data_IF_296356055035
#
_entry.id   IF_296356055035
#
_cell.length_a   1.000
_cell.length_b   1.000
_cell.length_c   1.000
_cell.angle_alpha   90.00
_cell.angle_beta   90.00
_cell.angle_gamma   90.00
#
_symmetry.space_group_name_H-M   'P 1'
#
loop_
_entity.id
_entity.type
_entity.pdbx_description
1 polymer ?
#
# COMPACT_ATOMS: atom_id res chain seq x y z
N UNK A 1 9.94 -12.93 13.52
CA UNK A 1 8.71 -12.97 12.76
C UNK A 1 7.57 -14.13 13.86
N UNK A 2 7.67 -15.07 14.62
CA UNK A 2 7.11 -16.19 15.20
C UNK A 2 6.49 -15.27 16.49
N UNK A 3 7.25 -14.26 17.08
CA UNK A 3 7.07 -13.75 18.12
C UNK A 3 5.56 -12.64 18.09
N UNK A 4 5.54 -12.40 17.52
CA UNK A 4 4.08 -11.57 17.06
C UNK A 4 2.75 -12.32 17.30
N UNK A 5 2.61 -13.46 16.72
CA UNK A 5 1.52 -14.65 16.47
C UNK A 5 1.66 -15.49 17.55
N UNK A 6 1.51 -15.33 18.91
CA UNK A 6 2.17 -16.90 19.87
C UNK A 6 1.31 -17.83 19.27
N UNK A 7 1.53 -18.90 20.17
CA UNK A 7 1.08 -20.35 19.96
C UNK A 7 -0.68 -20.22 19.83
N UNK A 8 -1.18 -19.92 18.63
CA UNK A 8 -2.83 -20.12 18.68
C UNK A 8 -3.08 -20.69 18.84
N UNK A 9 -4.14 -20.99 19.73
CA UNK A 9 -5.09 -22.28 19.96
C UNK A 9 -5.90 -22.41 19.00
N UNK A 10 -6.66 -23.56 17.84
CA UNK A 10 -7.50 -23.24 17.03
C UNK A 10 -8.60 -22.63 17.18
N UNK A 11 -9.21 -22.35 18.37
CA UNK A 11 -10.20 -21.54 18.54
C UNK A 11 -10.11 -19.81 18.62
N UNK A 12 -8.87 -19.70 18.65
CA UNK A 12 -8.15 -18.36 18.03
C UNK A 12 -8.14 -18.26 16.47
N UNK A 13 -7.85 -19.59 15.95
CA UNK A 13 -7.57 -19.13 14.40
C UNK A 13 -8.68 -19.32 13.91
N UNK A 14 -9.79 -19.80 14.16
CA UNK A 14 -11.03 -20.42 13.56
C UNK A 14 -11.85 -18.41 13.86
N UNK A 15 -12.02 -18.28 14.58
CA UNK A 15 -12.48 -16.85 15.24
C UNK A 15 -11.59 -15.46 14.15
N UNK A 16 -10.42 -15.93 13.75
CA UNK A 16 -9.80 -15.32 13.26
C UNK A 16 -10.07 -15.08 11.64
N UNK A 17 -10.15 -16.18 11.10
CA UNK A 17 -10.71 -16.89 9.92
C UNK A 17 -11.95 -16.45 9.60
N UNK A 18 -13.02 -16.08 10.49
CA UNK A 18 -14.32 -15.94 10.21
C UNK A 18 -14.52 -14.51 10.47
N UNK A 19 -13.11 -13.35 11.09
CA UNK A 19 -13.42 -12.04 10.92
C UNK A 19 -12.68 -11.75 9.90
N UNK A 20 -11.89 -12.06 9.37
CA UNK A 20 -11.03 -12.00 7.94
C UNK A 20 -12.30 -12.15 7.03
N UNK A 21 -12.66 -13.46 6.57
CA UNK A 21 -13.65 -13.55 6.06
C UNK A 21 -15.20 -12.52 5.78
N UNK A 22 -15.90 -11.96 7.11
CA UNK A 22 -16.44 -11.36 7.20
C UNK A 22 -16.28 -9.69 6.91
N UNK A 23 -14.82 -9.29 7.24
CA UNK A 23 -14.16 -8.11 6.96
C UNK A 23 -13.90 -7.88 5.48
N UNK A 24 -13.77 -8.99 4.74
CA UNK A 24 -14.04 -9.37 3.41
C UNK A 24 -15.29 -9.14 2.76
N UNK A 25 -16.36 -9.57 3.58
CA UNK A 25 -18.10 -9.70 2.69
C UNK A 25 -17.90 -7.74 3.06
N UNK A 26 -18.17 -7.70 4.23
CA UNK A 26 -18.23 -5.76 4.44
C UNK A 26 -17.54 -4.81 3.95
N UNK A 27 -16.24 -4.53 4.12
CA UNK A 27 -15.38 -3.66 3.69
C UNK A 27 -15.36 -3.93 2.16
N UNK A 28 -15.19 -5.32 1.56
CA UNK A 28 -14.67 -5.27 -0.10
C UNK A 28 -13.11 -5.39 0.20
N UNK A 29 -12.18 -5.51 1.11
CA UNK A 29 -10.85 -5.35 1.25
C UNK A 29 -10.43 -6.01 2.57
N UNK A 30 -9.52 -7.00 2.39
CA UNK A 30 -8.60 -8.08 4.01
C UNK A 30 -7.51 -8.29 3.08
N UNK A 31 -6.26 -8.60 4.17
CA UNK A 31 -5.04 -9.24 3.23
C UNK A 31 -5.52 -10.43 2.50
N UNK A 32 -3.89 -11.04 1.50
CA UNK A 32 -4.57 -11.59 0.72
C UNK A 32 -3.07 -12.68 1.38
N UNK A 33 -3.45 -13.58 0.57
CA UNK A 33 -1.71 -14.49 1.02
C UNK A 33 -1.73 -14.82 -0.27
N UNK A 34 0.05 -14.98 -0.59
CA UNK A 34 0.58 -14.40 -1.22
C UNK A 34 1.75 -15.86 -1.63
N UNK A 35 1.52 -16.57 -2.84
CA UNK A 35 2.39 -17.23 -3.38
C UNK A 35 3.08 -17.19 -4.80
N UNK A 36 4.26 -17.93 -4.41
CA UNK A 36 5.23 -17.31 -5.69
C UNK A 36 4.63 -18.18 -7.04
N UNK A 37 4.49 -17.64 -8.24
CA UNK A 37 4.01 -17.91 -9.30
C UNK A 37 4.68 -18.94 -10.20
N UNK A 38 5.64 -19.22 -9.87
CA UNK A 38 6.70 -20.55 -10.46
C UNK A 38 6.27 -21.65 -9.63
N UNK A 39 6.05 -21.84 -8.25
CA UNK A 39 6.51 -22.85 -7.56
C UNK A 39 5.60 -23.50 -7.00
N UNK A 40 4.19 -22.57 -6.82
CA UNK A 40 2.85 -22.63 -6.13
C UNK A 40 3.00 -22.50 -4.41
N UNK A 41 4.55 -22.40 -3.83
CA UNK A 41 4.87 -22.22 -2.78
C UNK A 41 4.02 -20.80 -2.02
N UNK A 42 3.57 -21.08 -0.95
CA UNK A 42 3.21 -20.01 -0.18
C UNK A 42 4.27 -19.32 0.50
N UNK A 43 4.41 -17.77 -0.03
CA UNK A 43 5.27 -16.73 0.30
C UNK A 43 4.96 -15.97 2.14
N UNK A 44 3.62 -16.41 1.79
CA UNK A 44 3.33 -15.16 3.16
C UNK A 44 1.71 -14.44 2.90
N UNK A 45 1.35 -13.61 3.79
CA UNK A 45 0.41 -12.75 3.27
C UNK A 45 0.65 -10.91 3.17
N UNK A 46 -0.22 -10.45 2.57
CA UNK A 46 -0.03 -8.63 2.87
C UNK A 46 -1.27 -8.11 1.91
N UNK A 47 -1.11 -6.80 1.94
CA UNK A 47 -2.19 -6.36 1.23
C UNK A 47 -2.97 -5.04 2.05
N UNK A 48 -3.87 -4.85 1.87
CA UNK A 48 -4.93 -3.78 2.80
C UNK A 48 -5.82 -4.27 3.87
N UNK A 49 -6.15 -3.81 4.37
CA UNK A 49 -7.24 -3.88 5.55
C UNK A 49 -7.39 -2.34 6.21
N UNK A 50 -9.10 -2.63 6.46
CA UNK A 50 -9.33 -1.47 7.48
C UNK A 50 -8.61 -1.00 8.79
N UNK A 51 -8.24 -0.20 8.97
CA UNK A 51 -7.48 -0.29 10.44
C UNK A 51 -8.13 0.56 11.67
N UNK A 52 -8.01 0.64 13.27
CA UNK A 52 -8.11 1.88 13.66
C UNK A 52 -6.87 2.40 14.24
N UNK A 53 -6.99 3.30 13.57
CA UNK A 53 -4.97 3.62 13.94
C UNK A 53 -5.01 5.35 14.21
N UNK A 54 -4.14 5.58 15.27
CA UNK A 54 -4.21 7.17 15.81
C UNK A 54 -5.63 7.94 15.79
N UNK A 55 -7.00 7.52 16.21
CA UNK A 55 -8.12 7.86 16.81
C UNK A 55 -9.32 8.21 15.54
N UNK A 56 -8.31 7.36 14.29
CA UNK A 56 -8.94 7.45 12.83
C UNK A 56 -9.17 5.75 12.19
N UNK A 57 -10.43 5.66 11.50
CA UNK A 57 -10.49 4.81 11.25
C UNK A 57 -9.95 4.83 9.15
N UNK A 58 -8.88 4.32 9.12
CA UNK A 58 -7.89 4.59 7.90
C UNK A 58 -7.59 3.20 7.16
N UNK A 59 -7.22 3.03 5.76
CA UNK A 59 -7.04 1.96 5.42
C UNK A 59 -5.30 1.47 5.31
N UNK A 60 -4.99 1.15 5.81
CA UNK A 60 -4.06 0.24 5.99
C UNK A 60 -3.21 -0.88 5.48
N UNK A 61 -2.24 -0.79 4.81
CA UNK A 61 -1.35 -1.88 3.82
C UNK A 61 -0.06 -2.25 4.99
N UNK A 62 -0.09 -3.83 4.77
CA UNK A 62 1.02 -4.16 5.62
C UNK A 62 1.27 -5.78 5.02
N UNK A 63 2.57 -6.63 5.22
CA UNK A 63 2.98 -8.06 4.37
C UNK A 63 3.57 -8.37 6.09
N UNK A 64 3.56 -9.96 5.93
CA UNK A 64 4.51 -10.85 6.69
C UNK A 64 4.73 -11.70 5.76
N UNK A 65 5.94 -11.88 5.80
CA UNK A 65 6.39 -12.83 5.22
C UNK A 65 7.34 -13.57 5.73
N UNK A 66 7.37 -15.14 5.01
CA UNK A 66 8.03 -16.02 5.38
C UNK A 66 9.75 -15.78 5.43
N UNK A 67 10.56 -15.90 6.11
CA UNK A 67 11.86 -15.69 6.45
C UNK A 67 12.74 -15.68 4.90
N UNK A 68 12.64 -17.31 4.58
CA UNK A 68 13.46 -17.93 3.47
C UNK A 68 12.94 -16.99 2.39
N UNK A 69 12.19 -16.41 2.06
CA UNK A 69 11.38 -15.39 1.11
C UNK A 69 11.99 -13.54 1.12
N UNK A 70 12.46 -13.44 2.37
CA UNK A 70 13.29 -11.86 2.11
C UNK A 70 14.67 -11.44 1.42
N UNK A 71 14.34 -10.22 1.00
CA UNK A 71 15.54 -9.91 -0.01
C UNK A 71 15.08 -10.12 -1.60
N UNK A 72 13.84 -10.75 -1.80
CA UNK A 72 13.29 -10.86 -3.11
C UNK A 72 12.51 -10.53 -3.86
N UNK A 73 12.74 -8.90 -2.75
CA UNK A 73 11.12 -7.84 -3.42
C UNK A 73 9.60 -8.18 -3.44
N UNK A 74 9.40 -9.61 -2.65
CA UNK A 74 8.00 -9.60 -2.83
C UNK A 74 7.17 -8.66 -1.85
N UNK A 75 7.69 -8.16 -0.53
CA UNK A 75 7.02 -7.16 0.16
C UNK A 75 6.49 -5.98 -0.53
N UNK A 76 7.53 -5.58 -1.31
CA UNK A 76 7.40 -4.35 -2.30
C UNK A 76 6.26 -4.60 -3.50
N UNK A 77 6.26 -5.69 -4.40
CA UNK A 77 5.20 -5.96 -5.15
C UNK A 77 4.08 -5.96 -4.57
N UNK A 78 3.68 -6.68 -2.93
CA UNK A 78 2.50 -6.75 -2.74
C UNK A 78 2.12 -5.28 -2.22
N UNK A 79 3.14 -4.78 -1.81
CA UNK A 79 3.26 -3.09 -1.32
C UNK A 79 2.47 -1.83 -2.83
N UNK A 80 2.77 -2.76 -3.91
CA UNK A 80 2.89 -1.75 -4.97
C UNK A 80 1.41 -2.26 -5.71
N UNK A 81 1.18 -3.43 -5.40
CA UNK A 81 -0.11 -3.94 -6.11
C UNK A 81 -1.52 -3.77 -4.68
N UNK A 82 -1.27 -3.74 -3.32
CA UNK A 82 -2.35 -3.20 -2.83
C UNK A 82 -1.64 -1.49 -2.93
N UNK A 83 -1.48 -0.62 -3.26
CA UNK A 83 -1.48 1.17 -3.16
C UNK A 83 -2.11 1.31 -4.72
N UNK A 84 -1.86 0.18 -5.91
CA UNK A 84 -2.65 0.38 -7.11
C UNK A 84 -4.15 -0.07 -6.77
N UNK A 85 -4.68 -0.92 -6.03
CA UNK A 85 -5.64 -1.73 -5.57
C UNK A 85 -7.18 -0.21 -4.79
N UNK A 86 -5.66 0.41 -3.83
CA UNK A 86 -6.53 1.24 -2.83
C UNK A 86 -6.93 2.68 -3.71
N UNK A 87 -5.93 3.09 -4.79
CA UNK A 87 -6.00 3.95 -5.27
C UNK A 87 -6.92 4.38 -6.49
N UNK A 88 -6.98 3.21 -7.08
CA UNK A 88 -7.68 2.70 -8.42
C UNK A 88 -9.00 1.78 -8.72
N UNK A 89 -9.05 1.25 -7.60
CA UNK A 89 -10.51 0.06 -7.14
C UNK A 89 -11.29 0.70 -5.85
N UNK A 90 -10.79 1.40 -4.47
CA UNK A 90 -11.20 1.57 -3.37
C UNK A 90 -11.10 3.21 -3.30
N UNK A 91 -10.60 3.82 -4.24
CA UNK A 91 -11.05 5.18 -4.42
C UNK A 91 -10.46 5.97 -3.44
N UNK A 92 -9.35 5.22 -2.94
CA UNK A 92 -8.65 6.09 -1.46
C UNK A 92 -8.16 7.22 -1.90
N UNK A 93 -8.36 8.28 -0.69
CA UNK A 93 -7.40 9.73 -0.52
C UNK A 93 -6.06 9.20 -0.60
N UNK A 94 -5.89 8.31 0.78
CA UNK A 94 -4.67 8.02 1.78
C UNK A 94 -4.44 6.59 1.89
N UNK A 95 -3.27 5.78 2.56
CA UNK A 95 -2.68 4.46 2.77
C UNK A 95 -2.14 4.88 3.60
N UNK A 96 -1.71 4.21 4.76
CA UNK A 96 -1.13 3.89 6.19
C UNK A 96 -0.16 3.14 6.17
N UNK A 97 0.65 2.22 6.68
CA UNK A 97 1.15 1.52 7.11
C UNK A 97 2.30 1.85 8.83
N UNK A 98 2.27 1.08 8.85
CA UNK A 98 3.04 1.07 10.76
C UNK A 98 3.68 -0.60 10.48
N UNK A 99 4.56 -0.20 11.59
CA UNK A 99 5.72 -1.10 12.02
C UNK A 99 6.28 -0.68 13.57
N UNK A 100 6.56 -1.96 13.75
CA UNK A 100 8.03 -1.71 15.36
C UNK A 100 8.59 -0.50 14.60
N UNK A 101 8.87 0.64 15.73
CA UNK A 101 9.88 1.22 15.39
C UNK A 101 11.33 0.69 15.21
N UNK A 102 11.91 -0.41 15.64
CA UNK A 102 13.63 -1.16 15.53
C UNK A 102 12.98 -1.42 14.09
N UNK A 103 11.76 -2.31 13.10
CA UNK A 103 11.67 -3.02 12.16
C UNK A 103 12.23 -1.87 10.52
N UNK A 104 13.89 -1.79 11.07
CA UNK A 104 14.03 -1.01 9.66
C UNK A 104 13.99 -1.57 8.61
N UNK A 105 13.70 -3.03 8.25
CA UNK A 105 13.30 -3.70 6.87
C UNK A 105 12.11 -3.25 6.17
N UNK A 106 11.09 -3.40 7.53
CA UNK A 106 9.46 -2.91 6.88
C UNK A 106 9.71 -1.22 6.53
N UNK A 107 10.41 -0.60 7.17
CA UNK A 107 10.29 0.81 7.21
C UNK A 107 11.19 1.09 5.89
N UNK A 108 12.11 0.25 5.22
CA UNK A 108 12.64 0.54 4.11
C UNK A 108 12.05 -0.22 2.63
N UNK A 109 10.77 -0.53 2.85
CA UNK A 109 9.98 -0.94 2.03
C UNK A 109 8.78 -0.10 1.83
N UNK A 110 8.20 0.36 3.07
CA UNK A 110 7.80 1.16 2.96
C UNK A 110 8.26 3.08 2.51
N UNK A 111 9.26 3.37 2.60
CA UNK A 111 9.85 4.41 1.93
C UNK A 111 10.14 4.11 0.39
N UNK A 112 10.70 3.15 0.17
CA UNK A 112 10.48 2.64 -1.28
C UNK A 112 9.11 2.26 -1.88
N UNK A 113 8.20 2.34 -1.24
CA UNK A 113 7.22 2.74 -1.86
C UNK A 113 6.66 4.02 -2.07
N UNK A 114 7.41 5.06 -1.28
CA UNK A 114 6.48 6.08 -1.46
C UNK A 114 6.25 6.93 -0.17
N UNK A 115 5.82 6.03 1.09
CA UNK A 115 5.38 6.35 1.85
C UNK A 115 6.14 7.71 2.78
N UNK A 116 5.80 8.50 3.38
CA UNK A 116 6.38 9.51 4.27
C UNK A 116 6.29 9.08 5.84
N UNK A 117 7.27 8.89 6.81
CA UNK A 117 6.72 9.03 8.20
C UNK A 117 6.19 9.91 8.41
N UNK A 118 5.19 9.60 9.50
CA UNK A 118 4.18 11.01 9.89
C UNK A 118 4.65 10.68 11.52
N UNK A 119 4.52 9.88 12.64
CA UNK A 119 4.96 9.83 13.63
C UNK A 119 4.79 8.37 13.99
N UNK A 120 5.33 8.56 15.64
CA UNK A 120 5.50 7.21 16.56
C UNK A 120 3.60 7.08 17.11
N UNK A 121 3.59 6.24 17.07
CA UNK A 121 2.25 5.57 17.86
C UNK A 121 2.20 4.23 19.23
N UNK A 122 1.37 4.66 19.69
CA UNK A 122 1.27 3.21 20.56
C UNK A 122 -0.03 2.27 20.36
N UNK A 123 0.57 1.15 20.19
CA UNK A 123 -0.31 -0.39 19.91
C UNK A 123 -0.54 -0.97 20.84
N UNK A 124 -1.19 -1.46 21.57
CA UNK A 124 -1.60 -2.45 22.47
C UNK A 124 0.33 -2.52 23.48
N UNK A 125 0.37 -0.95 24.19
CA UNK A 125 1.47 -0.67 24.97
C UNK A 125 2.65 -1.20 24.12
N UNK A 126 3.17 -1.28 22.71
CA UNK A 126 3.96 -1.33 22.08
C UNK A 126 4.15 0.32 21.17
N UNK A 127 5.14 0.74 20.71
CA UNK A 127 5.48 1.79 20.04
C UNK A 127 5.99 1.14 18.43
N UNK A 128 5.13 1.52 17.53
CA UNK A 128 5.14 1.70 16.35
C UNK A 128 5.38 3.20 15.33
N UNK A 129 6.52 2.81 14.31
CA UNK A 129 6.47 4.18 13.42
C UNK A 129 5.28 3.84 12.22
N UNK A 130 4.22 4.84 12.48
CA UNK A 130 3.28 5.41 11.12
C UNK A 130 4.05 5.99 10.25
N UNK A 131 3.83 5.56 8.60
CA UNK A 131 3.63 6.12 7.22
C UNK A 131 2.40 6.02 6.57
N UNK A 132 2.46 6.92 6.11
CA UNK A 132 1.30 7.56 4.63
C UNK A 132 1.79 8.01 4.07
N UNK A 133 0.70 7.43 2.87
CA UNK A 133 1.28 7.92 1.39
C UNK A 133 -0.40 8.55 1.11
N UNK A 134 -0.25 9.56 0.73
CA UNK A 134 -1.52 10.11 -0.26
C UNK A 134 -1.66 9.99 -1.79
N UNK A 135 -2.62 9.95 -1.94
CA UNK A 135 -3.18 9.26 -3.83
C UNK A 135 -2.26 10.02 -4.57
N UNK A 136 -1.98 10.02 -5.62
CA UNK A 136 -0.79 10.52 -6.51
C UNK A 136 -1.82 11.42 -7.03
N UNK A 137 -1.42 13.05 -7.23
CA UNK A 137 -2.27 14.10 -8.01
C UNK A 137 -2.23 13.57 -9.62
N UNK A 138 -3.46 12.88 -10.40
CA UNK A 138 -2.99 13.07 -11.27
C UNK A 138 -3.66 14.32 -11.47
N UNK A 139 -2.18 14.78 -12.42
CA UNK A 139 -1.69 16.02 -13.14
C UNK A 139 -3.14 16.38 -14.01
N UNK A 140 -3.90 17.07 -13.83
CA UNK A 140 -5.54 17.62 -14.96
C UNK A 140 -4.60 17.70 -16.42
N UNK A 141 -4.49 16.94 -16.87
CA UNK A 141 -4.62 17.07 -18.75
C UNK A 141 -5.55 18.36 -19.11
N UNK A 142 -5.82 19.18 -18.46
CA UNK A 142 -6.80 20.58 -18.70
C UNK A 142 -5.59 22.05 -18.27
N UNK A 143 -4.03 22.05 -18.71
CA UNK A 143 -3.99 23.19 -19.72
C UNK A 143 -2.84 23.06 -20.77
N UNK A 144 -4.30 22.49 -21.58
CA UNK A 144 -3.39 22.98 -22.84
C UNK A 144 -3.71 24.61 -23.25
N UNK A 145 -3.33 26.03 -23.23
CA UNK A 145 -3.03 26.84 -23.36
C UNK A 145 -3.71 27.09 -24.78
N UNK A 146 -5.06 27.76 -24.78
CA UNK A 146 -5.76 27.83 -26.31
C UNK A 146 -4.99 28.89 -27.01
N UNK A 147 -4.04 29.57 -26.52
CA UNK A 147 -3.92 31.07 -26.56
C UNK A 147 -2.08 30.76 -27.95
N UNK A 148 -1.35 29.75 -27.88
CA UNK A 148 -0.48 29.44 -28.75
C UNK A 148 -1.12 29.79 -30.09
N UNK A 149 -0.79 31.12 -30.35
CA UNK A 149 -0.93 31.66 -31.78
C UNK A 149 -0.18 30.90 -32.59
N UNK A 150 -0.74 30.66 -33.49
CA UNK A 150 -0.45 30.51 -35.10
C UNK A 150 0.59 31.41 -35.77
N UNK A 151 1.57 31.10 -35.37
CA UNK A 151 2.22 32.04 -36.14
C UNK A 151 2.48 31.73 -37.90
N UNK A 152 1.56 32.56 -38.89
CA UNK A 152 1.25 32.53 -39.88
C UNK A 152 2.51 32.51 -40.49
N UNK A 153 3.05 31.77 -41.33
CA UNK A 153 4.00 31.50 -42.41
C UNK A 153 2.94 32.09 -44.05
N UNK A 154 2.83 33.16 -44.14
CA UNK A 154 2.75 33.66 -45.27
C UNK A 154 4.00 34.58 -45.91
N UNK A 155 4.03 33.31 -47.00
CA UNK A 155 5.63 33.61 -48.10
C UNK A 155 5.41 35.14 -48.68
N UNK A 156 6.89 35.27 -48.98
CA UNK A 156 7.27 36.60 -49.40
C UNK A 156 7.26 35.96 -51.00
N UNK A 157 6.65 35.39 -51.80
CA UNK A 157 7.45 35.51 -53.63
C UNK A 157 7.47 36.97 -53.59
N UNK A 158 9.01 37.00 -53.73
CA UNK A 158 9.12 38.02 -55.05
C UNK A 158 10.00 38.02 -55.84
N UNK A 159 9.39 38.01 -57.57
CA UNK A 159 9.94 38.23 -58.36
C UNK A 159 11.34 38.82 -58.65
N UNK A 160 12.45 37.67 -59.53
CA UNK A 160 12.70 38.57 -60.56
C UNK A 160 13.80 37.34 -61.47
#
# INVERSE_FOLDING_TARGET
>A
MAEWYGEWTREQIDEEVARIAQAWLVAGVHKWMAYDRVTGERIGRGGLSRAHVDGRDRLEIGWALHHKFWHRGYATEIGRAGLAFAFNELDADEVVSFTETHNERSRAVMERLGFSYEKDIIIDGGTFALYAIDRPQTRSRAQIDPSAKLLDHRGSRKRA
#
